data_IF_383299791615
#
_entry.id   IF_383299791615
#
_cell.length_a   1.000
_cell.length_b   1.000
_cell.length_c   1.000
_cell.angle_alpha   90.00
_cell.angle_beta   90.00
_cell.angle_gamma   90.00
#
_symmetry.space_group_name_H-M   'P 1'
#
loop_
_entity.id
_entity.type
_entity.pdbx_description
1 polymer ?
#
# COMPACT_ATOMS: atom_id res chain seq x y z
N UNK A 1 35.74 -19.84 14.54
CA UNK A 1 34.89 -19.11 13.55
C UNK A 1 33.97 -18.58 14.38
N UNK A 2 33.91 -17.26 14.35
CA UNK A 2 32.34 -16.61 15.02
C UNK A 2 31.68 -16.94 14.44
N UNK A 3 30.38 -17.75 14.90
CA UNK A 3 29.27 -17.99 14.11
C UNK A 3 28.47 -16.84 14.19
N UNK A 4 28.49 -16.78 13.29
CA UNK A 4 27.76 -15.09 12.86
C UNK A 4 25.87 -15.41 13.33
N UNK A 5 25.75 -14.48 14.41
CA UNK A 5 24.03 -15.02 14.93
C UNK A 5 23.19 -14.24 13.81
N UNK A 6 22.44 -15.27 13.40
CA UNK A 6 21.30 -15.19 12.85
C UNK A 6 20.46 -13.59 12.62
N UNK A 7 20.33 -13.46 12.03
CA UNK A 7 19.20 -11.80 12.02
C UNK A 7 17.88 -12.14 12.30
N UNK A 8 17.62 -11.91 13.15
CA UNK A 8 15.88 -12.25 13.48
C UNK A 8 15.17 -11.03 13.24
N UNK A 9 13.98 -11.51 12.63
CA UNK A 9 12.98 -10.38 12.18
C UNK A 9 11.25 -10.53 12.94
N UNK A 10 10.89 -9.56 12.99
CA UNK A 10 9.41 -9.79 13.81
C UNK A 10 8.28 -8.85 12.83
N UNK A 11 7.07 -9.31 12.73
CA UNK A 11 6.19 -8.64 12.12
C UNK A 11 4.76 -9.11 12.70
N UNK A 12 4.12 -8.13 12.61
CA UNK A 12 2.56 -8.84 12.86
C UNK A 12 1.63 -8.54 11.44
N UNK A 13 0.99 -9.40 10.89
CA UNK A 13 -0.37 -8.96 9.70
C UNK A 13 -1.19 -9.70 10.22
N UNK A 14 -2.36 -9.42 9.32
CA UNK A 14 -3.29 -9.84 9.66
C UNK A 14 -4.25 -10.48 8.84
N UNK A 15 -3.80 -12.79 9.45
CA UNK A 15 -3.94 -13.44 8.36
C UNK A 15 -5.37 -14.19 8.68
N UNK A 16 -5.67 -13.45 9.74
CA UNK A 16 -7.27 -13.72 10.03
C UNK A 16 -7.79 -12.36 9.89
N UNK A 17 -9.42 -12.29 9.90
CA UNK A 17 -10.06 -11.12 10.04
C UNK A 17 -10.40 -9.74 9.06
N UNK A 18 -10.59 -8.59 8.80
CA UNK A 18 -11.16 -7.96 7.94
C UNK A 18 -10.54 -7.28 6.94
N UNK A 19 -8.78 -7.60 7.04
CA UNK A 19 -7.22 -6.92 6.08
C UNK A 19 -6.95 -8.59 6.15
N UNK A 20 -7.63 -9.91 6.09
CA UNK A 20 -6.54 -11.06 6.21
C UNK A 20 -6.48 -11.15 4.40
N UNK A 21 -6.95 -10.67 3.13
CA UNK A 21 -6.94 -10.92 2.19
C UNK A 21 -5.27 -10.45 1.75
N UNK A 22 -5.06 -9.06 2.12
CA UNK A 22 -4.12 -8.66 2.28
C UNK A 22 -2.84 -8.59 2.99
N UNK A 23 -2.93 -8.84 3.84
CA UNK A 23 -2.48 -9.81 5.44
C UNK A 23 -1.60 -10.91 5.00
N UNK A 24 -2.50 -11.99 4.63
CA UNK A 24 -1.89 -13.29 4.24
C UNK A 24 -0.89 -12.81 2.84
N UNK A 25 -1.20 -11.78 1.80
CA UNK A 25 0.04 -11.85 0.76
C UNK A 25 1.11 -10.53 1.57
N UNK A 26 0.90 -10.33 2.14
CA UNK A 26 2.07 -9.49 3.21
C UNK A 26 2.84 -11.00 3.44
N UNK A 27 2.16 -11.54 4.29
CA UNK A 27 3.05 -12.78 4.99
C UNK A 27 3.61 -13.30 3.96
N UNK A 28 3.34 -13.80 2.68
CA UNK A 28 4.19 -14.34 1.51
C UNK A 28 5.06 -13.93 0.98
N UNK A 29 4.92 -12.42 0.93
CA UNK A 29 6.07 -11.42 0.22
C UNK A 29 7.42 -11.33 1.62
N UNK A 30 6.76 -10.95 3.07
CA UNK A 30 7.97 -11.39 3.76
C UNK A 30 8.59 -12.90 4.04
N UNK A 31 7.92 -13.62 4.32
CA UNK A 31 8.45 -15.19 3.95
C UNK A 31 9.68 -15.36 2.67
N UNK A 32 9.36 -14.85 2.00
CA UNK A 32 10.04 -14.59 0.34
C UNK A 32 10.92 -14.17 1.11
N UNK A 33 10.96 -13.07 1.14
CA UNK A 33 12.07 -11.74 1.27
C UNK A 33 13.18 -13.00 2.55
N UNK A 34 12.41 -13.58 3.93
CA UNK A 34 13.44 -13.92 4.74
C UNK A 34 14.24 -15.36 4.26
N UNK A 35 13.26 -16.00 3.04
CA UNK A 35 13.97 -17.03 3.02
C UNK A 35 15.22 -16.90 1.67
N UNK A 36 15.24 -15.56 1.18
CA UNK A 36 16.18 -15.44 0.22
C UNK A 36 17.36 -15.01 1.18
N UNK A 37 17.12 -14.14 2.61
CA UNK A 37 18.17 -13.30 2.90
C UNK A 37 18.83 -14.24 4.18
N UNK A 38 18.17 -15.30 4.04
CA UNK A 38 18.62 -16.66 5.58
C UNK A 38 18.43 -15.76 6.54
N UNK A 39 16.92 -15.03 6.52
CA UNK A 39 16.29 -14.31 8.27
C UNK A 39 15.28 -15.10 9.38
N UNK A 40 15.68 -14.99 10.11
CA UNK A 40 14.44 -15.63 11.12
C UNK A 40 13.48 -15.00 11.19
N UNK A 41 12.32 -15.71 10.60
CA UNK A 41 11.10 -14.58 10.73
C UNK A 41 10.66 -15.18 11.81
N UNK A 42 9.67 -14.04 12.41
CA UNK A 42 8.63 -14.57 13.56
C UNK A 42 7.26 -13.28 12.46
N UNK A 43 6.09 -13.87 12.22
CA UNK A 43 5.05 -13.60 12.05
C UNK A 43 4.22 -14.11 12.66
N UNK A 44 3.07 -12.98 13.63
CA UNK A 44 2.09 -12.68 14.43
C UNK A 44 0.71 -12.82 13.96
N UNK A 45 -0.25 -13.83 13.96
CA UNK A 45 -1.48 -13.20 13.38
C UNK A 45 -1.90 -11.69 14.23
N UNK A 46 -2.24 -10.98 13.94
CA UNK A 46 -3.21 -9.73 14.81
C UNK A 46 -4.57 -9.43 14.67
N UNK A 47 -5.19 -10.44 13.42
CA UNK A 47 -6.59 -10.59 12.83
C UNK A 47 -7.09 -8.82 13.15
N UNK A 48 -6.34 -8.15 12.91
CA UNK A 48 -6.62 -6.55 13.30
C UNK A 48 -7.35 -5.84 13.99
N UNK A 49 -6.35 -6.80 15.26
CA UNK A 49 -6.39 -6.22 16.69
C UNK A 49 -5.30 -5.34 17.03
N UNK A 50 -5.68 -4.01 17.53
CA UNK A 50 -5.17 -2.97 18.18
C UNK A 50 -4.13 -3.27 19.45
N UNK A 51 -4.94 -4.31 20.45
CA UNK A 51 -4.38 -4.65 21.47
C UNK A 51 -3.17 -5.65 20.88
N UNK A 52 -3.64 -6.85 19.96
CA UNK A 52 -2.53 -8.08 19.66
C UNK A 52 -1.24 -7.34 18.85
N UNK A 53 -1.33 -6.67 18.22
CA UNK A 53 -0.58 -5.60 18.05
C UNK A 53 0.51 -5.32 18.93
N UNK A 54 0.01 -4.17 19.48
CA UNK A 54 0.31 -3.28 20.32
C UNK A 54 1.31 -4.24 21.95
N UNK A 55 0.74 -5.31 21.71
CA UNK A 55 1.37 -6.52 22.90
C UNK A 55 2.53 -7.06 22.45
N UNK A 56 2.44 -7.51 21.17
CA UNK A 56 3.22 -7.96 20.14
C UNK A 56 4.13 -7.31 20.29
N UNK A 57 4.32 -5.92 19.71
CA UNK A 57 5.67 -5.32 19.65
C UNK A 57 6.27 -4.58 20.63
N UNK A 58 5.63 -4.64 22.27
CA UNK A 58 5.98 -4.36 23.47
C UNK A 58 7.29 -5.31 23.88
N UNK A 59 6.36 -6.92 23.61
CA UNK A 59 7.32 -7.79 23.69
C UNK A 59 8.67 -8.14 23.15
N UNK A 60 8.05 -7.93 21.61
CA UNK A 60 9.82 -7.71 21.06
C UNK A 60 10.92 -6.62 21.17
N UNK A 61 10.23 -5.72 21.48
CA UNK A 61 11.32 -4.03 22.15
C UNK A 61 12.10 -4.16 23.54
N UNK A 62 11.07 -5.76 24.10
CA UNK A 62 11.74 -5.58 25.83
C UNK A 62 12.78 -7.27 25.71
N UNK A 63 12.43 -7.56 24.39
CA UNK A 63 13.29 -8.72 23.60
C UNK A 63 15.01 -8.23 23.14
N UNK A 64 15.36 -9.55 22.08
CA UNK A 64 15.89 -8.91 21.48
C UNK A 64 15.60 -9.67 19.95
N UNK A 65 15.22 -8.15 19.72
CA UNK A 65 15.07 -8.23 17.64
C UNK A 65 16.13 -7.85 17.04
N UNK A 66 16.42 -7.95 16.05
CA UNK A 66 16.81 -7.25 15.00
C UNK A 66 16.22 -6.42 14.31
N UNK A 67 15.05 -6.75 13.48
CA UNK A 67 14.19 -5.70 12.44
C UNK A 67 12.83 -6.00 12.75
N UNK A 68 12.05 -5.28 13.01
CA UNK A 68 10.60 -5.03 13.00
C UNK A 68 9.76 -4.43 11.85
N UNK A 69 9.22 -5.07 11.27
CA UNK A 69 8.22 -4.50 10.08
C UNK A 69 6.83 -5.07 10.50
N UNK A 70 6.19 -4.23 9.13
CA UNK A 70 4.30 -4.25 9.58
C UNK A 70 4.12 -3.30 10.99
N UNK A 71 2.47 -3.54 11.52
CA UNK A 71 1.67 -3.92 10.13
C UNK A 71 1.18 -4.12 9.16
N UNK A 72 0.26 -4.61 8.61
CA UNK A 72 -0.62 -4.14 7.57
C UNK A 72 -1.94 -2.97 8.05
N UNK A 73 -1.67 -2.07 7.17
CA UNK A 73 -3.16 -1.12 7.74
C UNK A 73 -2.83 -0.10 8.43
N UNK A 74 -3.05 1.05 8.08
CA UNK A 74 -2.67 2.63 8.37
C UNK A 74 -2.98 2.45 10.17
N UNK A 75 -4.40 1.87 10.05
CA UNK A 75 -5.05 1.71 11.58
C UNK A 75 -3.96 1.24 12.57
N UNK A 76 -3.51 0.35 12.07
CA UNK A 76 -2.64 -0.49 13.11
C UNK A 76 -1.14 0.16 13.20
N UNK A 77 -0.62 0.37 12.37
CA UNK A 77 0.75 1.14 12.39
C UNK A 77 0.86 2.54 13.21
N UNK A 78 -0.68 3.37 13.24
CA UNK A 78 -0.87 4.05 14.40
C UNK A 78 -0.43 4.29 15.63
N UNK A 79 -1.25 2.37 16.08
CA UNK A 79 -1.22 2.04 16.97
C UNK A 79 0.51 1.78 17.86
N UNK A 80 1.21 0.94 16.97
CA UNK A 80 2.78 1.03 16.96
C UNK A 80 3.83 1.87 16.73
N UNK A 81 3.69 2.52 16.18
CA UNK A 81 4.68 3.87 15.86
C UNK A 81 5.25 4.55 17.19
N UNK A 82 4.10 4.94 17.71
CA UNK A 82 4.67 6.24 18.56
C UNK A 82 5.29 5.28 19.73
N UNK A 83 4.85 3.86 20.19
CA UNK A 83 5.76 2.68 20.71
C UNK A 83 7.29 2.31 20.14
N UNK A 84 7.40 2.07 18.95
CA UNK A 84 8.47 2.16 18.51
C UNK A 84 9.61 2.88 18.21
N UNK A 85 9.04 4.04 18.02
CA UNK A 85 9.82 5.63 18.44
C UNK A 85 10.20 5.90 19.82
N UNK A 86 9.31 5.70 20.33
CA UNK A 86 10.30 5.99 22.17
C UNK A 86 11.07 4.90 22.47
N UNK A 87 10.62 4.13 21.98
CA UNK A 87 12.50 2.53 22.48
C UNK A 87 13.48 3.16 21.50
N UNK A 88 13.21 4.22 20.73
CA UNK A 88 14.55 4.41 19.73
C UNK A 88 15.00 3.14 18.56
N UNK A 89 13.94 2.39 18.47
CA UNK A 89 14.01 1.36 17.75
C UNK A 89 12.99 1.63 15.99
N UNK A 90 13.53 0.98 14.76
CA UNK A 90 13.03 1.22 13.30
C UNK A 90 11.86 0.66 13.45
N UNK A 91 10.75 1.23 12.87
CA UNK A 91 9.53 0.01 12.46
C UNK A 91 9.81 0.53 10.63
N UNK A 92 9.73 -1.02 10.24
CA UNK A 92 9.85 -0.55 8.59
C UNK A 92 8.33 -1.11 7.88
N UNK A 93 7.89 -0.05 7.79
CA UNK A 93 6.07 0.04 7.74
C UNK A 93 5.99 -0.24 5.95
N UNK A 94 5.55 -1.29 6.10
CA UNK A 94 4.67 -1.81 4.26
C UNK A 94 3.61 -1.58 4.31
N UNK A 95 2.67 -1.39 5.35
CA UNK A 95 1.21 -1.72 5.11
C UNK A 95 0.72 -0.28 5.31
N UNK A 96 1.33 0.81 5.78
CA UNK A 96 0.48 1.89 6.27
C UNK A 96 0.62 3.01 5.90
N UNK A 97 -0.14 3.43 4.65
CA UNK A 97 0.08 4.44 3.64
C UNK A 97 -0.75 6.20 4.00
N UNK A 98 -1.27 6.11 5.12
CA UNK A 98 -2.15 7.15 5.44
C UNK A 98 -0.63 8.68 6.24
N UNK A 99 -1.26 9.34 5.47
CA UNK A 99 -0.49 10.98 5.98
C UNK A 99 0.22 11.28 7.02
N UNK A 100 -0.36 10.93 8.27
CA UNK A 100 -0.08 10.92 9.44
C UNK A 100 0.59 10.25 10.49
N UNK A 101 0.92 9.38 9.66
CA UNK A 101 1.96 8.38 10.15
C UNK A 101 3.34 8.87 9.82
N UNK A 102 3.65 9.86 9.09
CA UNK A 102 5.33 10.18 9.02
C UNK A 102 5.91 10.98 10.63
N UNK A 103 6.72 10.01 10.72
CA UNK A 103 7.24 10.23 11.98
C UNK A 103 8.62 9.82 12.20
N UNK A 104 9.70 10.33 12.92
CA UNK A 104 10.88 9.65 13.03
C UNK A 104 10.77 7.90 13.40
N UNK A 105 11.78 7.11 13.01
CA UNK A 105 11.93 5.70 13.42
C UNK A 105 10.33 4.97 12.71
N UNK A 106 9.55 5.45 11.96
CA UNK A 106 8.95 4.72 11.04
C UNK A 106 9.05 5.24 9.72
N UNK A 107 9.62 3.81 9.10
CA UNK A 107 10.21 4.14 7.80
C UNK A 107 9.01 3.37 7.06
N UNK A 108 8.57 4.15 5.95
CA UNK A 108 7.00 3.86 5.14
C UNK A 108 7.88 3.66 3.97
N UNK A 109 7.75 2.25 3.19
CA UNK A 109 8.31 1.59 1.76
C UNK A 109 7.48 2.47 1.03
N UNK A 110 5.96 2.64 1.05
CA UNK A 110 4.92 2.49 0.05
C UNK A 110 4.17 4.52 -0.20
N UNK A 111 4.03 4.60 -1.21
CA UNK A 111 3.69 6.01 -1.22
C UNK A 111 2.55 6.81 -0.36
N UNK A 112 2.34 8.13 -0.06
CA UNK A 112 1.83 8.74 1.08
C UNK A 112 0.20 8.64 0.73
N UNK A 113 -0.80 8.11 1.26
CA UNK A 113 -1.96 7.88 0.29
C UNK A 113 -2.41 9.12 -0.09
N UNK A 114 -2.04 10.15 0.17
CA UNK A 114 -2.47 11.53 -0.56
C UNK A 114 -2.70 11.66 -2.37
N UNK A 115 -1.52 10.87 -2.67
CA UNK A 115 -0.94 10.39 -3.87
C UNK A 115 -1.63 8.97 -4.92
N UNK A 116 -2.59 8.64 -4.01
CA UNK A 116 -3.43 7.43 -4.60
C UNK A 116 -4.42 7.73 -5.97
N UNK A 117 -4.62 8.90 -5.93
CA UNK A 117 -5.28 9.17 -7.16
C UNK A 117 -4.92 10.26 -7.85
N UNK A 118 -3.52 10.57 -7.67
CA UNK A 118 -3.44 11.94 -8.49
C UNK A 118 -3.43 11.50 -9.76
N UNK A 119 -3.03 9.97 -10.11
CA UNK A 119 -2.72 9.80 -11.45
C UNK A 119 -4.46 9.35 -12.02
N UNK A 120 -5.13 8.96 -11.50
CA UNK A 120 -6.97 8.95 -11.44
C UNK A 120 -7.78 10.45 -11.78
N UNK A 121 -6.97 11.13 -11.35
CA UNK A 121 -7.66 12.52 -11.59
C UNK A 121 -6.69 13.54 -12.66
N UNK A 122 -5.04 13.01 -13.18
CA UNK A 122 -5.01 13.68 -14.14
C UNK A 122 -5.33 12.55 -15.52
N UNK A 123 -5.51 11.47 -15.21
CA UNK A 123 -6.35 10.50 -16.25
C UNK A 123 -7.88 11.02 -16.91
N UNK A 124 -8.41 11.49 -15.63
CA UNK A 124 -10.05 12.62 -15.91
C UNK A 124 -9.73 13.96 -16.79
N UNK A 125 -8.93 14.36 -16.50
CA UNK A 125 -8.01 15.93 -17.05
C UNK A 125 -7.75 15.61 -18.23
N UNK A 126 -7.01 14.60 -18.76
CA UNK A 126 -6.59 13.86 -20.08
C UNK A 126 -8.11 13.40 -21.16
N UNK A 127 -9.17 12.78 -20.30
CA UNK A 127 -10.03 12.14 -20.50
C UNK A 127 -10.75 13.69 -20.99
N UNK A 128 -10.75 14.87 -20.91
CA UNK A 128 -11.82 15.73 -20.75
C UNK A 128 -12.73 16.33 -20.14
N UNK A 129 -12.55 15.02 -18.79
CA UNK A 129 -14.05 15.37 -18.04
C UNK A 129 -13.79 16.76 -16.84
N UNK A 130 -15.04 17.45 -17.17
CA UNK A 130 -14.68 18.43 -16.06
C UNK A 130 -15.25 18.71 -14.56
N UNK A 131 -15.47 17.43 -14.08
CA UNK A 131 -15.76 16.97 -12.82
C UNK A 131 -15.26 15.81 -12.36
N UNK A 132 -15.04 16.01 -10.89
CA UNK A 132 -14.67 14.60 -10.39
C UNK A 132 -15.50 14.43 -8.89
N UNK A 133 -16.01 13.44 -8.23
CA UNK A 133 -16.55 13.20 -7.42
C UNK A 133 -16.32 12.38 -6.74
N UNK A 134 -15.62 12.55 -5.52
CA UNK A 134 -14.98 11.57 -4.60
C UNK A 134 -15.39 11.08 -3.34
N UNK A 135 -15.93 9.79 -3.21
CA UNK A 135 -17.15 9.45 -2.58
C UNK A 135 -15.80 8.56 -1.62
N UNK A 136 -16.12 9.22 -0.43
CA UNK A 136 -15.08 8.66 0.58
C UNK A 136 -15.77 8.22 1.51
N UNK A 137 -15.61 6.78 2.11
CA UNK A 137 -15.73 5.98 3.28
C UNK A 137 -15.21 6.78 4.43
N UNK A 138 -15.42 5.77 5.85
CA UNK A 138 -14.74 6.41 6.91
C UNK A 138 -13.40 6.08 7.54
N UNK A 139 -12.71 6.95 7.60
CA UNK A 139 -10.98 6.46 8.21
C UNK A 139 -10.21 7.39 7.36
N UNK A 140 -8.92 7.57 8.76
CA UNK A 140 -8.02 8.64 8.20
C UNK A 140 -7.47 8.45 6.91
N UNK A 141 -7.52 6.96 6.42
CA UNK A 141 -6.56 6.53 5.06
C UNK A 141 -7.61 7.22 4.29
N UNK A 142 -8.97 6.79 3.91
CA UNK A 142 -10.12 7.42 3.19
C UNK A 142 -9.76 8.75 3.41
N UNK A 143 -9.39 9.57 3.93
CA UNK A 143 -9.49 11.35 4.43
C UNK A 143 -8.15 11.69 3.91
N UNK A 144 -7.06 11.21 3.71
CA UNK A 144 -6.17 11.41 3.29
C UNK A 144 -5.64 11.19 1.61
N UNK A 145 -6.45 9.88 1.25
CA UNK A 145 -7.16 9.60 -0.40
C UNK A 145 -7.29 10.59 -0.77
N UNK A 146 -8.58 11.08 -0.34
CA UNK A 146 -9.48 11.93 -0.76
C UNK A 146 -8.69 13.69 -1.27
N UNK A 147 -8.02 14.34 0.23
CA UNK A 147 -7.44 15.67 0.36
C UNK A 147 -6.78 15.54 -0.94
N UNK A 148 -5.65 14.37 -0.79
CA UNK A 148 -4.54 14.52 -2.22
C UNK A 148 -5.29 14.71 -3.75
N UNK A 149 -6.51 13.70 -3.76
CA UNK A 149 -7.34 13.87 -5.30
C UNK A 149 -7.83 15.06 -4.91
N UNK A 150 -8.65 16.09 -4.18
CA UNK A 150 -8.89 17.08 -4.09
C UNK A 150 -8.12 18.26 -4.46
N UNK A 151 -6.71 18.00 -3.78
CA UNK A 151 -5.79 19.07 -4.14
C UNK A 151 -5.80 18.60 -5.67
N UNK A 152 -5.30 17.62 -6.19
CA UNK A 152 -4.69 17.83 -7.33
C UNK A 152 -6.00 17.99 -8.29
N UNK A 153 -7.06 17.68 -8.16
CA UNK A 153 -8.01 18.18 -9.35
C UNK A 153 -7.98 19.81 -9.18
N UNK A 154 -7.92 20.56 -8.22
CA UNK A 154 -8.31 21.86 -8.01
C UNK A 154 -7.04 22.63 -9.03
N UNK A 155 -5.32 21.94 -8.76
CA UNK A 155 -4.60 22.47 -9.29
C UNK A 155 -4.55 22.20 -10.60
N UNK A 156 -5.56 21.10 -11.22
CA UNK A 156 -5.88 21.00 -12.88
C UNK A 156 -7.20 21.72 -13.04
N UNK A 157 -7.77 22.62 -12.21
CA UNK A 157 -9.08 23.12 -12.80
C UNK A 157 -10.12 22.24 -12.90
N UNK A 158 -10.40 21.37 -12.36
CA UNK A 158 -11.17 20.50 -12.25
C UNK A 158 -12.08 20.86 -11.44
N UNK A 159 -13.64 21.28 -11.20
CA UNK A 159 -14.82 21.16 -10.39
C UNK A 159 -14.61 19.87 -9.47
N UNK A 160 -14.77 20.08 -8.22
CA UNK A 160 -14.77 19.15 -7.22
C UNK A 160 -15.74 18.67 -5.74
N UNK A 161 -16.59 17.56 -5.80
CA UNK A 161 -17.40 17.01 -4.73
C UNK A 161 -17.24 15.88 -4.55
N UNK A 162 -16.84 16.25 -2.66
CA UNK A 162 -16.92 15.65 -1.60
C UNK A 162 -18.00 14.60 -1.50
N UNK A 163 -18.68 13.35 -1.47
CA UNK A 163 -19.66 12.78 -1.15
C UNK A 163 -19.80 11.84 -0.07
N UNK A 164 -20.24 11.20 0.89
CA UNK A 164 -20.37 10.19 1.74
C UNK A 164 -20.42 8.84 0.51
N UNK A 165 -19.65 8.46 0.87
CA UNK A 165 -19.70 6.97 -0.16
C UNK A 165 -21.07 6.17 0.54
N UNK A 166 -21.70 6.14 0.85
CA UNK A 166 -23.51 5.44 1.61
C UNK A 166 -23.94 6.52 0.72
N UNK A 167 -23.79 7.83 0.19
CA UNK A 167 -24.54 8.60 -0.27
C UNK A 167 -24.58 8.79 -1.66
N UNK A 168 -23.65 8.04 -2.18
CA UNK A 168 -23.12 8.00 -3.72
C UNK A 168 -24.02 7.69 -4.70
N UNK A 169 -25.10 6.88 -4.13
CA UNK A 169 -26.20 6.24 -5.10
C UNK A 169 -26.95 7.55 -5.48
N UNK A 170 -27.39 8.37 -4.44
CA UNK A 170 -28.21 9.61 -4.38
C UNK A 170 -27.29 10.82 -5.63
N UNK A 171 -25.94 10.77 -5.49
CA UNK A 171 -25.71 12.02 -5.90
C UNK A 171 -25.70 12.50 -7.36
N UNK A 172 -26.69 12.52 -7.72
CA UNK A 172 -27.47 12.51 -8.96
C UNK A 172 -26.71 11.86 -10.56
N UNK A 173 -27.22 12.67 -11.58
CA UNK A 173 -26.00 12.09 -12.75
C UNK A 173 -24.77 12.32 -12.40
N UNK A 174 -23.87 11.02 -12.61
CA UNK A 174 -22.74 10.89 -12.82
C UNK A 174 -22.10 10.70 -14.44
N UNK A 175 -22.94 11.26 -15.39
CA UNK A 175 -22.42 10.74 -16.52
C UNK A 175 -21.06 12.47 -16.87
N UNK A 176 -20.34 12.01 -17.79
CA UNK A 176 -19.13 13.30 -17.83
C UNK A 176 -18.37 13.44 -16.73
N UNK A 177 -18.36 12.81 -15.51
CA UNK A 177 -17.48 12.82 -14.18
C UNK A 177 -16.57 11.55 -14.25
N UNK A 178 -15.55 12.43 -13.47
CA UNK A 178 -14.79 10.84 -12.55
C UNK A 178 -15.05 10.59 -11.61
N UNK A 179 -15.77 9.79 -11.13
CA UNK A 179 -16.25 8.59 -9.78
C UNK A 179 -15.13 8.03 -9.68
N UNK A 180 -14.56 8.45 -7.99
CA UNK A 180 -13.59 7.85 -7.14
C UNK A 180 -13.91 7.73 -5.91
N UNK A 181 -13.08 6.43 -5.41
CA UNK A 181 -14.22 6.23 -4.76
C UNK A 181 -13.46 5.08 -3.58
N UNK A 182 -13.02 5.54 -2.49
CA UNK A 182 -12.12 5.20 -1.08
C UNK A 182 -13.05 4.60 0.23
N UNK A 183 -13.01 3.31 0.19
CA UNK A 183 -13.63 2.52 1.13
C UNK A 183 -13.25 1.49 1.98
N UNK A 184 -13.49 0.91 2.36
CA UNK A 184 -13.16 -0.60 2.21
C UNK A 184 -13.34 -1.64 1.20
N UNK A 185 -12.33 -2.53 1.10
CA UNK A 185 -12.45 -3.74 -0.18
C UNK A 185 -13.53 -3.98 -0.67
N UNK A 186 -14.71 -4.18 0.75
CA UNK A 186 -15.61 -4.79 0.55
C UNK A 186 -17.12 -3.56 -0.49
N UNK A 187 -16.97 -2.52 0.46
CA UNK A 187 -17.56 -1.10 0.33
C UNK A 187 -16.94 -0.54 -1.33
N UNK A 188 -16.07 -1.06 -1.77
CA UNK A 188 -15.30 -0.38 -2.97
C UNK A 188 -16.41 -1.73 -4.08
N UNK A 189 -16.57 -2.63 -3.70
CA UNK A 189 -16.44 -4.19 -4.64
C UNK A 189 -18.19 -3.25 -4.81
N UNK A 190 -18.93 -3.57 -3.77
CA UNK A 190 -20.54 -3.05 -3.81
C UNK A 190 -20.89 -2.01 -4.21
N UNK A 191 -20.26 -0.86 -4.38
CA UNK A 191 -20.58 0.52 -4.82
C UNK A 191 -19.88 0.20 -6.47
N UNK A 192 -18.53 -0.15 -6.81
CA UNK A 192 -18.85 -0.40 -8.40
C UNK A 192 -20.09 -1.19 -8.99
N UNK A 193 -20.27 -2.41 -8.31
CA UNK A 193 -21.70 -3.28 -8.59
C UNK A 193 -22.70 -2.23 -8.77
N UNK A 194 -23.14 -1.55 -7.91
CA UNK A 194 -23.88 -0.38 -7.94
C UNK A 194 -24.68 0.63 -9.09
N UNK A 195 -23.21 1.17 -9.36
CA UNK A 195 -22.56 1.78 -10.40
C UNK A 195 -22.76 0.95 -11.97
N UNK A 196 -22.18 0.11 -11.88
CA UNK A 196 -22.70 -0.77 -13.04
C UNK A 196 -23.98 -0.96 -13.32
N UNK A 197 -24.86 -1.04 -12.65
CA UNK A 197 -26.36 -1.44 -12.75
C UNK A 197 -27.28 -0.14 -13.00
N UNK A 198 -26.04 1.17 -13.46
CA UNK A 198 -26.51 2.72 -13.71
C UNK A 198 -26.23 3.39 -14.85
N UNK A 199 -26.51 4.38 -15.11
CA UNK A 199 -25.71 5.28 -16.09
C UNK A 199 -24.17 5.81 -15.84
N UNK A 200 -23.32 5.11 -16.97
CA UNK A 200 -21.73 5.01 -16.22
C UNK A 200 -21.32 6.70 -16.30
N UNK A 201 -20.31 6.57 -15.13
CA UNK A 201 -19.62 7.57 -15.62
C UNK A 201 -19.00 7.94 -16.17
N UNK A 202 -17.79 9.20 -16.83
CA UNK A 202 -16.95 9.19 -17.95
C UNK A 202 -16.05 8.71 -17.43
N UNK A 203 -15.24 8.36 -16.29
CA UNK A 203 -14.18 7.40 -15.56
C UNK A 203 -14.66 6.64 -14.13
N UNK A 204 -14.72 5.51 -13.99
CA UNK A 204 -14.73 5.21 -12.50
C UNK A 204 -13.78 4.72 -11.63
N UNK A 205 -12.91 5.04 -10.73
CA UNK A 205 -11.87 4.47 -9.87
C UNK A 205 -12.02 3.69 -8.48
N UNK A 206 -11.67 3.14 -8.08
CA UNK A 206 -11.29 2.70 -6.55
C UNK A 206 -9.94 2.14 -6.13
N UNK A 207 -9.82 2.58 -4.46
CA UNK A 207 -8.66 2.15 -4.09
C UNK A 207 -8.39 0.05 -3.89
N UNK A 208 -9.72 -0.31 -3.75
CA UNK A 208 -9.74 -1.45 -4.04
C UNK A 208 -9.36 -2.24 -5.99
N UNK A 209 -9.50 -1.28 -6.63
CA UNK A 209 -9.61 -1.93 -8.03
C UNK A 209 -7.43 -2.16 -8.37
N UNK A 210 -6.68 -1.71 -7.48
CA UNK A 210 -5.33 -2.00 -7.17
C UNK A 210 -4.97 -3.47 -7.20
N UNK A 211 -6.08 -4.15 -6.42
CA UNK A 211 -6.16 -5.69 -5.86
C UNK A 211 -6.47 -6.50 -6.41
N UNK A 212 -5.43 -7.56 -7.44
CA UNK A 212 -5.75 -8.89 -7.90
C UNK A 212 -7.32 -9.02 -7.58
N UNK A 213 -7.71 -9.79 -6.46
CA UNK A 213 -8.54 -10.03 -5.48
C UNK A 213 -10.21 -9.06 -6.65
N UNK A 214 -9.80 -7.92 -6.48
CA UNK A 214 -10.58 -6.97 -7.27
C UNK A 214 -11.28 -7.69 -8.21
N UNK A 215 -10.17 -7.63 -9.33
CA UNK A 215 -11.12 -8.55 -10.96
C UNK A 215 -11.82 -9.82 -10.72
N UNK A 216 -10.72 -10.52 -9.98
CA UNK A 216 -11.56 -12.02 -9.96
C UNK A 216 -12.46 -12.04 -9.14
N UNK A 217 -13.18 -10.98 -7.95
CA UNK A 217 -14.84 -11.02 -7.61
C UNK A 217 -15.36 -10.21 -8.38
N UNK A 218 -15.24 -9.14 -9.21
CA UNK A 218 -16.01 -8.55 -9.98
C UNK A 218 -16.53 -8.84 -11.92
N UNK A 219 -14.84 -10.36 -11.84
CA UNK A 219 -15.21 -10.38 -13.10
C UNK A 219 -15.18 -9.06 -14.14
N UNK A 220 -16.12 -9.54 -15.39
CA UNK A 220 -16.54 -8.25 -15.91
C UNK A 220 -16.63 -7.09 -15.78
N UNK A 221 -17.19 -6.66 -14.63
CA UNK A 221 -17.85 -5.55 -14.61
C UNK A 221 -16.21 -4.57 -13.93
N UNK A 222 -15.53 -5.19 -12.85
CA UNK A 222 -14.14 -4.85 -13.34
C UNK A 222 -13.55 -3.78 -14.34
N UNK A 223 -13.91 -3.85 -15.81
CA UNK A 223 -13.31 -3.47 -16.90
C UNK A 223 -13.64 -2.20 -17.18
N UNK A 224 -12.32 -1.24 -17.27
CA UNK A 224 -12.77 0.07 -16.95
C UNK A 224 -12.66 0.99 -16.05
N UNK A 225 -12.41 0.37 -14.80
CA UNK A 225 -12.33 0.74 -13.45
C UNK A 225 -10.70 0.85 -13.16
N UNK A 226 -10.27 2.15 -12.60
CA UNK A 226 -9.07 2.32 -12.34
C UNK A 226 -9.09 2.11 -11.27
N UNK A 227 -7.45 2.01 -10.72
CA UNK A 227 -7.39 2.48 -9.74
C UNK A 227 -5.59 2.32 -8.98
N UNK A 228 -5.51 2.57 -7.80
CA UNK A 228 -3.71 2.85 -7.44
C UNK A 228 -2.96 1.93 -7.36
N UNK A 229 -2.22 0.89 -7.79
CA UNK A 229 -1.08 -0.08 -7.25
C UNK A 229 0.07 0.51 -7.01
N UNK A 230 0.65 -0.07 -6.03
CA UNK A 230 2.07 0.45 -5.33
C UNK A 230 3.28 0.00 -6.41
N UNK A 231 2.85 -1.03 -7.32
CA UNK A 231 3.77 -2.17 -7.50
C UNK A 231 3.14 -2.69 -9.06
N UNK A 232 3.67 -2.39 -10.24
CA UNK A 232 3.84 -3.64 -11.09
C UNK A 232 5.43 -4.41 -11.56
N UNK A 233 5.09 -5.34 -11.80
CA UNK A 233 6.05 -6.23 -11.99
C UNK A 233 6.95 -5.80 -13.44
N UNK A 234 8.35 -5.09 -13.18
CA UNK A 234 9.03 -4.58 -14.18
C UNK A 234 10.44 -5.14 -14.08
N UNK A 235 11.16 -5.02 -15.07
CA UNK A 235 12.26 -5.71 -14.94
C UNK A 235 13.74 -4.55 -14.95
N UNK A 236 13.34 -3.14 -14.04
CA UNK A 236 14.33 -2.54 -13.46
C UNK A 236 14.97 -3.57 -12.42
N UNK A 237 16.34 -3.39 -12.88
CA UNK A 237 17.11 -3.85 -11.84
C UNK A 237 17.57 -3.03 -10.46
N UNK A 238 16.64 -3.66 -9.00
CA UNK A 238 17.18 -2.82 -8.28
C UNK A 238 18.47 -2.64 -7.56
N UNK A 239 18.93 -1.70 -7.19
CA UNK A 239 20.18 -1.61 -6.37
C UNK A 239 20.23 -2.14 -4.82
N UNK A 240 18.65 -2.62 -4.06
CA UNK A 240 18.25 -3.42 -2.72
C UNK A 240 17.02 -4.20 -3.33
N UNK A 241 18.01 -5.60 -2.89
CA UNK A 241 16.35 -6.73 -3.60
C UNK A 241 16.56 -7.56 -4.45
N UNK A 242 15.72 -7.79 -4.92
CA UNK A 242 15.02 -8.71 -6.51
C UNK A 242 14.54 -7.72 -7.31
N UNK A 243 15.02 -7.92 -8.50
CA UNK A 243 13.99 -7.41 -9.37
C UNK A 243 12.31 -7.63 -9.28
N UNK A 244 11.62 -6.95 -9.74
CA UNK A 244 10.27 -7.10 -10.02
C UNK A 244 9.77 -8.59 -10.59
N UNK A 245 10.87 -9.01 -12.02
CA UNK A 245 10.64 -10.01 -12.67
C UNK A 245 10.69 -11.33 -11.40
N UNK A 246 11.83 -11.36 -11.11
CA UNK A 246 12.67 -12.40 -9.86
C UNK A 246 11.61 -12.54 -9.12
N UNK A 247 10.99 -11.39 -8.12
CA UNK A 247 10.19 -11.63 -7.20
C UNK A 247 8.69 -12.72 -7.51
N UNK A 248 8.08 -11.90 -8.65
CA UNK A 248 7.39 -12.16 -9.25
C UNK A 248 7.53 -13.80 -9.56
N UNK A 249 8.57 -14.16 -10.77
CA UNK A 249 8.49 -15.77 -10.63
C UNK A 249 8.98 -16.55 -9.14
N UNK A 250 9.65 -16.22 -8.37
CA UNK A 250 9.72 -17.29 -6.79
C UNK A 250 8.33 -17.28 -6.54
N UNK A 251 7.65 -16.35 -6.08
CA UNK A 251 6.69 -15.72 -5.48
C UNK A 251 5.27 -16.89 -6.34
N UNK A 252 5.34 -16.57 -8.02
CA UNK A 252 4.48 -17.73 -8.43
C UNK A 252 5.08 -19.26 -8.30
N UNK A 253 6.04 -19.41 -7.90
CA UNK A 253 6.39 -20.94 -8.03
C UNK A 253 6.32 -21.72 -6.76
N UNK A 254 6.21 -19.99 -5.33
CA UNK A 254 6.30 -20.95 -4.07
C UNK A 254 4.62 -20.95 -3.58
N UNK A 255 3.75 -20.15 -4.25
CA UNK A 255 2.15 -19.85 -3.97
C UNK A 255 1.43 -20.27 -5.03
N UNK A 256 1.92 -20.95 -6.77
CA UNK A 256 0.81 -20.58 -7.53
C UNK A 256 -0.02 -19.85 -7.83
N UNK A 257 0.61 -18.63 -7.59
CA UNK A 257 -0.54 -17.52 -7.70
C UNK A 257 0.72 -16.01 -8.37
N UNK A 258 -0.18 -15.53 -8.85
CA UNK A 258 0.37 -14.20 -8.92
C UNK A 258 1.03 -13.23 -7.93
N UNK A 259 1.80 -12.48 -7.44
CA UNK A 259 1.91 -11.26 -6.49
C UNK A 259 0.67 -10.74 -6.53
N UNK A 260 0.36 -9.92 -5.77
CA UNK A 260 -0.27 -8.49 -5.47
C UNK A 260 1.09 -7.83 -4.91
N UNK A 261 0.66 -6.55 -4.90
CA UNK A 261 1.50 -5.25 -5.09
C UNK A 261 2.00 -5.04 -3.32
N UNK A 262 1.13 -5.93 -2.43
CA UNK A 262 0.84 -6.12 -1.36
C UNK A 262 1.95 -6.93 -0.57
N UNK A 263 2.30 -8.06 -1.48
CA UNK A 263 3.38 -9.02 -1.18
C UNK A 263 5.00 -8.47 -1.68
N UNK A 264 4.73 -7.80 -2.70
CA UNK A 264 5.89 -7.27 -2.98
C UNK A 264 6.07 -5.58 -2.27
N UNK A 265 5.50 -4.62 -1.48
CA UNK A 265 5.78 -4.11 -0.65
C UNK A 265 6.30 -4.37 0.57
N UNK A 266 5.79 -5.49 0.60
CA UNK A 266 6.16 -6.59 1.76
C UNK A 266 7.80 -6.92 2.45
N UNK A 267 7.57 -7.60 1.02
CA UNK A 267 9.57 -7.93 0.82
C UNK A 267 10.67 -6.72 0.52
N UNK A 268 9.91 -5.48 -0.30
CA UNK A 268 10.59 -4.85 0.23
C UNK A 268 11.33 -3.92 1.40
N UNK A 269 9.98 -3.55 2.35
CA UNK A 269 10.50 -3.31 3.65
C UNK A 269 11.23 -4.24 4.21
N UNK A 270 11.49 -5.77 4.16
CA UNK A 270 11.90 -6.67 4.61
C UNK A 270 13.98 -6.53 3.56
N UNK A 271 14.08 -6.30 2.53
CA UNK A 271 14.84 -5.73 1.43
C UNK A 271 15.67 -4.67 2.35
N UNK A 272 14.93 -3.80 2.65
CA UNK A 272 15.69 -2.37 2.54
C UNK A 272 15.67 -2.22 4.28
N UNK A 273 15.22 -3.40 5.21
CA UNK A 273 15.39 -3.48 6.22
C UNK A 273 16.82 -3.82 7.00
N UNK A 274 17.18 -5.25 6.31
CA UNK A 274 17.93 -5.91 5.82
C UNK A 274 19.17 -5.23 5.68
N UNK A 275 19.05 -4.41 4.45
CA UNK A 275 20.45 -3.77 3.75
C UNK A 275 20.39 -2.55 4.79
N UNK A 276 20.10 -2.08 5.41
CA UNK A 276 20.00 -1.08 6.35
C UNK A 276 20.31 -1.20 7.41
N UNK A 277 20.45 -2.55 8.24
CA UNK A 277 21.24 -3.28 9.29
C UNK A 277 22.35 -3.83 9.03
N UNK A 278 22.51 -4.64 7.60
CA UNK A 278 23.91 -4.62 6.99
C UNK A 278 25.08 -3.59 7.21
N UNK A 279 24.33 -2.53 6.56
CA UNK A 279 25.46 -1.10 6.79
C UNK A 279 25.29 -0.46 8.06
N UNK A 280 25.05 -0.95 8.97
CA UNK A 280 24.85 -0.54 10.33
C UNK A 280 24.09 0.86 10.04
N UNK A 281 23.45 1.69 9.07
CA UNK A 281 23.01 2.54 8.84
C UNK A 281 22.13 3.43 10.54
N UNK A 282 22.88 4.36 10.99
CA UNK A 282 22.33 5.44 11.95
C UNK A 282 20.90 6.10 11.68
N UNK A 283 19.99 6.21 12.58
CA UNK A 283 18.54 7.48 12.25
C UNK A 283 18.68 8.26 11.36
N UNK A 284 20.23 9.02 11.75
CA UNK A 284 20.18 10.51 10.51
C UNK A 284 20.54 10.25 8.94
N UNK A 285 21.27 8.78 8.90
CA UNK A 285 21.55 8.43 7.79
C UNK A 285 20.51 8.04 6.68
N UNK A 286 19.16 7.38 7.33
CA UNK A 286 18.22 6.56 6.98
C UNK A 286 17.65 7.50 6.08
N UNK A 287 17.24 9.14 6.52
CA UNK A 287 16.50 9.52 5.95
C UNK A 287 17.14 10.78 4.75
N UNK A 288 18.34 10.27 4.86
CA UNK A 288 19.23 10.90 3.97
C UNK A 288 19.72 9.73 2.72
N UNK A 289 19.28 8.20 2.74
CA UNK A 289 19.54 7.06 1.71
C UNK A 289 18.61 7.34 1.04
N UNK A 290 18.75 7.28 -0.62
CA UNK A 290 18.51 7.13 -1.63
C UNK A 290 18.68 5.44 -2.21
N UNK A 291 17.87 5.16 -2.55
CA UNK A 291 17.91 3.87 -3.49
C UNK A 291 16.88 3.19 -4.23
N UNK A 292 16.93 2.59 -4.90
CA UNK A 292 15.72 1.56 -5.60
C UNK A 292 15.94 0.05 -5.06
N UNK A 293 14.36 -0.18 -4.68
CA UNK A 293 13.69 -1.32 -4.92
C UNK A 293 12.65 -1.67 -5.86
N UNK A 294 12.54 -2.77 -6.02
CA UNK A 294 11.41 -3.67 -7.25
C UNK A 294 10.13 -2.75 -7.07
N UNK A 295 9.81 -2.06 -5.90
CA UNK A 295 9.16 -1.13 -6.18
C UNK A 295 9.00 0.48 -6.63
N UNK A 296 10.30 0.56 -6.96
CA UNK A 296 10.73 1.65 -7.59
C UNK A 296 11.80 2.63 -6.36
N UNK A 297 12.01 3.96 -6.70
CA UNK A 297 12.68 4.86 -5.88
C UNK A 297 11.87 4.86 -4.31
N UNK A 298 13.54 5.07 -3.62
CA UNK A 298 13.16 5.00 -1.74
C UNK A 298 13.84 6.29 -1.75
N UNK A 299 13.44 7.29 -1.20
CA UNK A 299 13.80 8.38 -0.36
C UNK A 299 12.76 9.37 0.68
N UNK A 300 13.05 9.29 1.72
CA UNK A 300 12.43 10.04 2.22
C UNK A 300 12.85 11.53 2.93
N UNK A 301 11.90 12.38 3.14
CA UNK A 301 12.07 14.33 3.72
C UNK A 301 12.29 13.53 4.92
N UNK A 302 12.60 15.37 5.46
CA UNK A 302 12.93 15.73 6.93
C UNK A 302 11.98 14.92 7.77
N UNK A 303 10.73 15.20 7.67
CA UNK A 303 9.53 14.32 8.31
C UNK A 303 9.11 12.80 7.78
N UNK A 304 10.50 11.82 7.59
CA UNK A 304 10.01 10.63 7.10
C UNK A 304 8.71 10.53 6.59
N UNK A 305 8.86 10.91 5.39
CA UNK A 305 7.19 10.43 4.65
C UNK A 305 8.59 10.06 3.52
N UNK A 306 7.91 8.74 2.73
CA UNK A 306 8.34 8.17 1.64
C UNK A 306 8.10 9.51 0.00
N UNK A 307 9.13 10.10 -0.41
CA UNK A 307 9.05 10.54 -1.54
C UNK A 307 9.87 10.29 -2.80
N UNK A 308 10.66 9.34 -2.64
CA UNK A 308 10.89 8.72 -4.17
C UNK A 308 10.20 7.98 -4.85
N UNK A 309 9.08 7.59 -4.28
CA UNK A 309 7.92 6.24 -4.88
C UNK A 309 6.51 7.01 -5.35
N UNK A 310 6.16 6.67 -6.25
CA UNK A 310 4.61 7.26 -6.82
C UNK A 310 3.87 5.80 -7.25
N UNK A 311 2.13 5.64 -6.67
CA UNK A 311 1.66 4.92 -7.19
C UNK A 311 1.52 5.14 -8.51
N UNK A 312 1.15 3.87 -9.24
CA UNK A 312 0.86 3.48 -10.97
C UNK A 312 -0.61 3.71 -10.87
N UNK A 313 -1.08 4.06 -11.32
CA UNK A 313 -2.18 4.30 -12.50
C UNK A 313 -3.16 3.05 -13.19
N UNK A 314 -3.25 1.86 -12.62
CA UNK A 314 -4.13 0.96 -14.02
C UNK A 314 -5.54 0.91 -13.97
N UNK A 315 -5.84 0.22 -15.07
CA UNK A 315 -7.22 0.47 -15.31
C UNK A 315 -7.26 -0.97 -15.99
N UNK A 316 -8.77 -2.26 -15.48
CA UNK A 316 -8.98 -3.20 -16.01
C UNK A 316 -9.14 -3.81 -17.40
N UNK A 317 -8.56 -4.51 -17.60
CA UNK A 317 -9.05 -4.65 -19.08
C UNK A 317 -9.26 -6.03 -19.35
N UNK A 318 -10.24 -6.92 -19.79
CA UNK A 318 -10.15 -7.88 -20.09
C UNK A 318 -9.71 -9.22 -18.97
N UNK A 319 -10.01 -8.81 -17.39
CA UNK A 319 -9.37 -9.08 -16.62
C UNK A 319 -8.09 -9.40 -16.17
N UNK A 320 -7.46 -8.23 -16.51
CA UNK A 320 -6.12 -7.83 -16.66
C UNK A 320 -5.83 -6.19 -15.71
N UNK A 321 -5.02 -6.15 -15.29
CA UNK A 321 -4.25 -4.63 -14.41
C UNK A 321 -3.66 -4.67 -15.98
N UNK A 322 -3.97 -3.26 -16.78
CA UNK A 322 -2.93 -2.61 -17.55
C UNK A 322 -2.60 -0.78 -16.79
N UNK A 323 -1.50 -0.46 -17.64
CA UNK A 323 -1.20 0.60 -16.63
C UNK A 323 -2.30 1.71 -17.54
N UNK A 324 -2.88 2.39 -17.20
CA UNK A 324 -4.10 3.19 -17.61
C UNK A 324 -2.66 4.37 -18.37
N UNK A 325 -3.65 4.57 -19.80
CA UNK A 325 -2.79 5.63 -20.42
C UNK A 325 -4.26 6.95 -20.73
#
# INVERSE_FOLDING_TARGET
MRTTAMVTASATVSLTGPLALQGRQAARGLELWASADQIQLQIIDDAGSATTVRDAYRRWLGGRVDLLLGPYGSGLVRQVGPIVSRHGALLWNHGGSADDLARPLVVPVSAPASTYFQGAVELAHRRGLPRVVLAQGIGRFASAVVSGARQRAEELGLAVRGVDLAKLATAGSLTETAVLIVGTFIEDLAVVEQIRGGPEPGLLGCVAAGLLEFGNRLGRAADGVVGPVQWIAHAATPQVGLSGADFSQRYESENGEPPDYVAAQAAAAGYLAAEAHRRRYKHHQLNRWKTTTMLGNFALDESWRQIGHSPVTIEWRGGRQERAT
#
